data_IF_700100093945
#
_entry.id   IF_700100093945
#
_cell.length_a   1.000
_cell.length_b   1.000
_cell.length_c   1.000
_cell.angle_alpha   90.00
_cell.angle_beta   90.00
_cell.angle_gamma   90.00
#
_symmetry.space_group_name_H-M   'P 1'
#
loop_
_entity.id
_entity.type
_entity.pdbx_description
1 polymer ?
#
# COMPACT_ATOMS: atom_id res chain seq x y z
N UNK A 1 -60.63 17.55 -9.25
CA UNK A 1 -60.25 18.65 -7.85
C UNK A 1 -58.89 18.14 -7.31
N UNK A 2 -58.31 17.37 -6.34
CA UNK A 2 -57.08 17.01 -6.14
C UNK A 2 -55.63 17.22 -7.19
N UNK A 3 -55.91 17.06 -8.44
CA UNK A 3 -54.75 17.34 -9.89
C UNK A 3 -54.87 18.86 -9.86
N UNK A 4 -55.63 19.93 -9.12
CA UNK A 4 -55.65 21.79 -9.82
C UNK A 4 -55.38 21.78 -8.09
N UNK A 5 -55.39 20.94 -7.33
CA UNK A 5 -54.63 21.59 -5.86
C UNK A 5 -53.41 21.19 -6.18
N UNK A 6 -52.60 20.26 -6.20
CA UNK A 6 -51.47 19.40 -6.85
C UNK A 6 -50.65 20.80 -7.67
N UNK A 7 -51.10 21.03 -8.61
CA UNK A 7 -50.79 21.94 -9.68
C UNK A 7 -51.02 23.26 -9.13
N UNK A 8 -51.60 23.78 -8.32
CA UNK A 8 -52.06 25.17 -7.95
C UNK A 8 -50.31 25.44 -7.05
N UNK A 9 -49.87 24.12 -6.40
CA UNK A 9 -48.96 23.82 -5.39
C UNK A 9 -47.89 24.24 -5.83
N UNK A 10 -47.39 23.27 -6.94
CA UNK A 10 -46.32 23.63 -7.82
C UNK A 10 -46.22 24.81 -8.37
N UNK A 11 -46.96 25.64 -8.52
CA UNK A 11 -47.35 26.72 -9.09
C UNK A 11 -46.82 27.81 -8.54
N UNK A 12 -47.28 27.65 -7.49
CA UNK A 12 -47.40 28.73 -6.25
C UNK A 12 -45.44 28.60 -5.94
N UNK A 13 -44.96 26.87 -5.78
CA UNK A 13 -43.74 27.36 -5.49
C UNK A 13 -42.62 27.42 -6.54
N UNK A 14 -42.97 27.37 -7.89
CA UNK A 14 -42.77 27.87 -9.11
C UNK A 14 -42.18 29.15 -9.33
N UNK A 15 -42.96 29.60 -9.18
CA UNK A 15 -43.28 31.39 -8.92
C UNK A 15 -42.14 32.00 -7.53
N UNK A 16 -42.74 31.46 -6.37
CA UNK A 16 -41.81 31.76 -5.06
C UNK A 16 -40.47 31.57 -4.95
N UNK A 17 -39.97 30.64 -6.12
CA UNK A 17 -38.74 29.93 -5.83
C UNK A 17 -38.46 29.08 -4.79
N UNK A 18 -39.53 28.36 -4.55
CA UNK A 18 -39.34 27.30 -3.00
C UNK A 18 -39.49 26.21 -3.20
N UNK A 19 -38.73 25.35 -2.58
CA UNK A 19 -38.53 24.01 -2.49
C UNK A 19 -39.47 23.62 -1.03
N UNK A 20 -40.21 22.27 -0.82
CA UNK A 20 -40.78 21.73 0.03
C UNK A 20 -39.90 20.78 0.96
N UNK A 21 -39.68 20.74 2.17
CA UNK A 21 -38.66 19.52 2.63
C UNK A 21 -40.28 18.71 3.58
N UNK A 22 -39.73 17.58 3.15
CA UNK A 22 -40.68 16.76 3.27
C UNK A 22 -40.58 15.38 3.86
N UNK A 23 -40.75 14.50 5.24
CA UNK A 23 -40.75 13.21 5.35
C UNK A 23 -41.45 12.39 4.68
N UNK A 24 -40.53 11.38 3.58
CA UNK A 24 -40.72 10.52 2.69
C UNK A 24 -40.71 9.14 3.72
N UNK A 25 -42.12 8.59 4.05
CA UNK A 25 -42.24 7.10 4.28
C UNK A 25 -42.91 6.28 3.03
N UNK A 26 -42.09 5.45 2.15
CA UNK A 26 -42.67 4.30 1.54
C UNK A 26 -44.02 3.28 1.94
N UNK A 27 -43.30 3.04 2.95
CA UNK A 27 -44.33 1.55 3.77
C UNK A 27 -44.14 1.73 5.41
N UNK A 28 -45.31 1.05 6.01
CA UNK A 28 -44.65 0.72 7.60
C UNK A 28 -43.40 0.51 7.76
N UNK A 29 -43.07 -0.76 7.19
CA UNK A 29 -42.08 -1.11 7.11
C UNK A 29 -40.55 -0.77 6.32
N UNK A 30 -40.59 0.75 5.98
CA UNK A 30 -39.58 1.08 5.22
C UNK A 30 -39.07 2.67 6.36
N UNK A 31 -37.92 2.90 6.80
CA UNK A 31 -37.56 3.64 7.65
C UNK A 31 -37.89 5.23 7.15
N UNK A 32 -38.11 6.66 7.83
CA UNK A 32 -38.42 7.25 7.27
C UNK A 32 -37.38 8.14 6.79
N UNK A 33 -37.41 8.90 5.58
CA UNK A 33 -36.54 9.42 4.70
C UNK A 33 -36.59 11.17 5.08
N UNK A 34 -35.99 11.81 5.12
CA UNK A 34 -35.97 13.33 4.69
C UNK A 34 -35.57 13.40 3.32
N UNK A 35 -36.23 14.56 2.85
CA UNK A 35 -36.13 14.79 1.41
C UNK A 35 -36.70 16.36 1.22
N UNK A 36 -36.76 16.62 -0.33
CA UNK A 36 -36.99 18.10 -0.39
C UNK A 36 -37.91 18.16 -1.92
N UNK A 37 -38.97 18.32 -2.28
CA UNK A 37 -39.73 18.47 -3.56
C UNK A 37 -39.09 19.74 -4.46
N UNK A 38 -38.77 19.52 -5.21
CA UNK A 38 -38.73 20.60 -6.33
C UNK A 38 -39.50 20.83 -6.94
N UNK A 39 -40.17 21.73 -7.80
CA UNK A 39 -41.29 22.12 -8.69
C UNK A 39 -40.89 22.08 -10.15
N UNK A 40 -41.62 21.08 -11.20
CA UNK A 40 -40.61 21.22 -12.03
C UNK A 40 -42.61 21.44 -13.21
N UNK A 41 -42.27 21.89 -14.21
CA UNK A 41 -43.46 22.39 -15.30
C UNK A 41 -42.82 22.44 -16.69
N UNK A 42 -42.94 20.99 -17.07
CA UNK A 42 -43.14 20.93 -18.75
C UNK A 42 -44.67 21.12 -19.55
N UNK A 43 -43.91 21.06 -20.67
CA UNK A 43 -45.34 21.88 -21.54
C UNK A 43 -45.89 20.57 -21.94
N UNK A 44 -45.86 19.28 -21.67
CA UNK A 44 -46.84 18.04 -21.64
C UNK A 44 -47.48 17.92 -20.18
N UNK A 45 -46.59 18.21 -19.23
CA UNK A 45 -46.90 17.83 -17.50
C UNK A 45 -46.19 18.30 -16.23
N UNK A 46 -47.06 18.03 -15.50
CA UNK A 46 -46.97 19.00 -13.98
C UNK A 46 -46.04 18.13 -12.99
N UNK A 47 -45.22 18.20 -12.42
CA UNK A 47 -44.28 17.18 -11.45
C UNK A 47 -43.59 18.24 -10.15
N UNK A 48 -43.60 17.06 -9.59
CA UNK A 48 -42.04 17.46 -8.17
C UNK A 48 -41.37 16.12 -8.32
N UNK A 49 -40.04 16.83 -8.61
CA UNK A 49 -38.85 16.02 -8.05
C UNK A 49 -38.42 15.38 -6.31
N UNK A 50 -38.91 14.29 -5.84
CA UNK A 50 -38.40 13.89 -4.76
C UNK A 50 -36.55 14.01 -4.92
N UNK A 51 -35.89 14.72 -4.06
CA UNK A 51 -34.64 14.29 -3.87
C UNK A 51 -34.22 14.13 -2.01
N UNK A 52 -33.73 13.13 -1.76
CA UNK A 52 -32.99 13.07 -0.54
C UNK A 52 -32.51 13.63 0.15
N UNK A 53 -32.51 14.13 1.23
CA UNK A 53 -31.66 14.80 2.11
C UNK A 53 -30.48 14.01 2.75
N UNK A 54 -29.71 14.33 2.83
CA UNK A 54 -28.61 13.56 4.15
C UNK A 54 -28.98 13.53 5.38
N UNK A 55 -28.98 13.01 6.59
CA UNK A 55 -29.34 12.99 7.84
C UNK A 55 -27.65 14.07 8.11
N UNK A 56 -27.57 14.66 9.81
CA UNK A 56 -26.43 14.75 10.34
C UNK A 56 -25.36 14.06 10.31
N UNK A 57 -25.95 12.72 10.50
CA UNK A 57 -24.68 11.09 10.23
C UNK A 57 -24.40 11.27 8.83
N UNK A 58 -24.93 11.77 7.77
CA UNK A 58 -24.33 11.46 6.56
C UNK A 58 -23.42 12.66 6.49
N UNK A 59 -22.86 13.51 7.34
CA UNK A 59 -22.23 14.87 6.60
C UNK A 59 -20.76 14.69 7.35
N UNK A 60 -19.95 14.97 6.25
CA UNK A 60 -18.58 14.08 6.82
C UNK A 60 -18.26 15.72 6.65
N UNK A 61 -17.43 16.17 7.88
CA UNK A 61 -17.06 17.55 7.64
C UNK A 61 -15.15 17.40 8.16
N UNK A 62 -14.90 17.55 6.34
CA UNK A 62 -13.71 17.15 5.81
C UNK A 62 -12.73 18.79 5.87
N UNK A 63 -11.60 18.92 6.59
CA UNK A 63 -11.29 19.77 6.54
C UNK A 63 -9.77 20.04 5.81
N UNK A 64 -9.94 21.05 4.32
CA UNK A 64 -9.08 21.17 3.63
C UNK A 64 -8.74 22.92 3.52
N UNK A 65 -7.15 23.03 3.22
CA UNK A 65 -6.45 24.09 2.72
C UNK A 65 -7.06 25.23 1.89
N UNK A 66 -7.37 25.96 2.04
CA UNK A 66 -8.23 26.91 0.68
C UNK A 66 -6.96 26.61 0.14
N UNK A 67 -7.19 26.68 -1.02
CA UNK A 67 -6.21 26.70 -2.41
C UNK A 67 -6.04 27.90 -3.05
N UNK A 68 -6.63 29.10 -3.16
CA UNK A 68 -6.50 30.25 -3.41
C UNK A 68 -5.66 30.91 -2.51
N UNK A 69 -4.89 30.76 -0.79
CA UNK A 69 -4.10 31.10 0.27
C UNK A 69 -3.07 30.65 -0.28
N UNK A 70 -2.88 29.23 -0.61
CA UNK A 70 -1.50 28.40 -0.52
C UNK A 70 -0.71 29.27 -1.86
N UNK A 71 0.12 30.21 -1.55
CA UNK A 71 1.25 30.93 -2.65
C UNK A 71 1.85 30.15 -3.16
N UNK A 72 2.13 28.80 -3.10
CA UNK A 72 3.06 28.44 -3.61
C UNK A 72 2.63 27.88 -4.91
N UNK A 73 1.40 27.38 -5.02
CA UNK A 73 -0.19 26.74 -5.88
C UNK A 73 -0.50 27.99 -6.93
N UNK A 74 -0.72 29.41 -6.59
CA UNK A 74 -1.01 30.30 -7.56
C UNK A 74 -1.00 30.06 -8.91
N UNK A 75 -1.37 30.44 -9.89
CA UNK A 75 -1.35 29.76 -11.35
C UNK A 75 -1.21 31.63 -11.95
N UNK A 76 0.25 31.07 -12.95
CA UNK A 76 0.31 32.41 -13.75
C UNK A 76 -0.47 32.74 -14.99
N UNK A 77 -0.56 34.63 -15.01
CA UNK A 77 -1.66 34.85 -15.99
C UNK A 77 -1.56 34.03 -17.45
N UNK A 78 -0.02 32.94 -18.25
CA UNK A 78 -0.04 32.65 -19.10
C UNK A 78 -0.79 31.33 -19.04
N UNK A 79 -0.58 30.03 -17.76
CA UNK A 79 -1.30 28.94 -17.09
C UNK A 79 -3.14 29.37 -17.06
N UNK A 80 -3.62 30.41 -16.86
CA UNK A 80 -5.26 30.82 -16.86
C UNK A 80 -5.09 31.16 -18.57
N UNK A 81 -4.98 31.46 -19.25
CA UNK A 81 -5.14 31.90 -20.26
C UNK A 81 -5.07 30.53 -21.22
N UNK A 82 -4.06 29.43 -20.97
CA UNK A 82 -3.81 28.19 -21.62
C UNK A 82 -4.89 27.46 -21.53
N UNK A 83 -5.70 27.48 -19.70
CA UNK A 83 -6.59 26.78 -19.29
C UNK A 83 -8.18 27.54 -20.13
N UNK A 84 -8.36 28.79 -20.12
CA UNK A 84 -9.12 28.98 -21.07
C UNK A 84 -9.62 29.01 -22.14
N UNK A 85 -8.16 28.69 -22.95
CA UNK A 85 -8.07 28.24 -24.48
C UNK A 85 -8.42 26.77 -24.36
N UNK A 86 -8.77 26.08 -23.33
CA UNK A 86 -8.60 24.49 -23.08
C UNK A 86 -10.50 24.20 -23.39
N UNK A 87 -10.78 25.36 -21.73
CA UNK A 87 -12.10 25.20 -22.27
C UNK A 87 -12.93 25.33 -23.48
N UNK A 88 -12.54 26.64 -23.46
CA UNK A 88 -13.54 27.16 -25.07
C UNK A 88 -13.02 26.19 -26.30
N UNK A 89 -11.88 25.40 -26.46
CA UNK A 89 -11.83 24.04 -27.13
C UNK A 89 -12.51 23.05 -27.05
N UNK A 90 -12.42 22.65 -25.84
CA UNK A 90 -13.52 21.03 -25.26
C UNK A 90 -14.96 21.57 -24.91
N UNK A 91 -15.27 22.67 -25.37
CA UNK A 91 -16.54 23.13 -25.22
C UNK A 91 -17.91 21.90 -26.56
N UNK A 92 -18.27 21.37 -25.29
CA UNK A 92 -19.71 20.36 -26.18
C UNK A 92 -20.85 20.62 -26.16
N UNK A 93 -21.27 21.85 -25.64
CA UNK A 93 -22.87 22.81 -25.90
C UNK A 93 -22.85 22.99 -27.17
N UNK A 94 -22.09 23.54 -28.26
CA UNK A 94 -22.96 23.87 -29.38
C UNK A 94 -21.98 23.49 -30.70
N UNK A 95 -21.64 22.08 -30.66
CA UNK A 95 -20.54 21.80 -32.08
C UNK A 95 -21.47 21.64 -33.10
N UNK A 96 -21.95 22.89 -33.76
CA UNK A 96 -21.28 22.82 -35.30
C UNK A 96 -23.13 23.08 -36.39
N UNK A 97 -23.82 24.12 -36.39
CA UNK A 97 -24.83 23.89 -37.43
C UNK A 97 -26.46 23.80 -36.73
N UNK A 98 -26.65 22.79 -35.89
CA UNK A 98 -27.78 22.37 -35.08
C UNK A 98 -28.04 23.06 -33.63
N UNK A 99 -27.22 23.75 -33.01
CA UNK A 99 -27.97 24.65 -31.79
C UNK A 99 -27.69 23.50 -30.72
N UNK A 100 -27.88 22.26 -30.99
CA UNK A 100 -27.99 21.02 -30.23
C UNK A 100 -26.02 20.51 -29.55
N UNK A 101 -26.63 20.09 -28.44
CA UNK A 101 -25.62 19.48 -27.61
C UNK A 101 -24.66 18.08 -28.27
N UNK A 102 -23.40 18.58 -28.54
CA UNK A 102 -22.46 17.50 -29.40
C UNK A 102 -22.32 16.35 -28.33
N UNK A 103 -22.27 16.02 -27.36
CA UNK A 103 -22.64 14.63 -26.50
C UNK A 103 -23.41 14.76 -25.86
N UNK A 104 -24.54 14.01 -25.76
CA UNK A 104 -25.71 13.67 -24.55
C UNK A 104 -25.44 12.51 -23.86
N UNK A 105 -25.12 12.25 -22.78
CA UNK A 105 -25.08 11.45 -21.94
C UNK A 105 -25.87 10.47 -21.23
N UNK A 106 -27.22 11.28 -21.30
CA UNK A 106 -28.33 10.87 -21.04
C UNK A 106 -29.05 9.81 -22.20
N UNK A 107 -28.71 10.13 -23.81
CA UNK A 107 -28.67 9.24 -24.72
C UNK A 107 -27.61 8.27 -25.04
N UNK A 108 -26.76 7.97 -24.41
CA UNK A 108 -26.02 6.93 -24.01
C UNK A 108 -26.08 5.77 -23.51
N UNK A 109 -26.26 4.68 -24.00
CA UNK A 109 -27.09 3.51 -23.51
C UNK A 109 -25.62 2.80 -22.60
N UNK A 110 -26.06 2.14 -21.28
CA UNK A 110 -24.98 1.33 -20.40
C UNK A 110 -24.07 0.53 -21.10
N UNK A 111 -22.90 0.67 -21.20
CA UNK A 111 -22.03 -0.03 -22.40
C UNK A 111 -21.68 -1.43 -21.45
N UNK A 112 -22.01 -1.49 -20.25
CA UNK A 112 -21.75 -3.05 -19.39
C UNK A 112 -22.92 -3.89 -19.93
N UNK A 113 -24.07 -3.22 -19.75
CA UNK A 113 -25.60 -4.49 -20.20
C UNK A 113 -25.29 -4.99 -21.93
N UNK A 114 -24.84 -3.78 -22.55
CA UNK A 114 -24.49 -4.08 -23.76
C UNK A 114 -23.38 -5.09 -23.80
N UNK A 115 -22.17 -4.77 -23.80
CA UNK A 115 -21.01 -5.74 -23.75
C UNK A 115 -21.57 -7.05 -23.21
N UNK A 116 -22.15 -7.43 -22.10
CA UNK A 116 -22.63 -8.61 -21.46
C UNK A 116 -23.65 -9.08 -22.43
N UNK A 117 -24.81 -8.79 -23.10
CA UNK A 117 -25.52 -9.62 -24.28
C UNK A 117 -24.25 -9.65 -25.82
N UNK A 118 -23.54 -8.97 -26.09
CA UNK A 118 -22.53 -9.34 -26.89
C UNK A 118 -21.66 -10.53 -26.46
N UNK A 119 -21.20 -10.40 -25.18
CA UNK A 119 -20.37 -11.59 -24.87
C UNK A 119 -21.59 -12.80 -24.68
N UNK A 120 -22.55 -12.65 -24.33
CA UNK A 120 -23.16 -14.24 -24.05
C UNK A 120 -23.48 -14.65 -25.67
N UNK A 121 -24.21 -13.71 -26.41
CA UNK A 121 -24.34 -14.06 -28.23
C UNK A 121 -23.63 -14.97 -29.05
N UNK A 122 -21.61 -14.26 -28.41
CA UNK A 122 -20.74 -14.48 -29.24
C UNK A 122 -20.40 -15.79 -28.60
N UNK A 123 -20.69 -15.93 -27.13
CA UNK A 123 -20.62 -17.61 -26.79
C UNK A 123 -21.53 -18.46 -27.03
N UNK A 124 -22.53 -18.29 -27.05
CA UNK A 124 -23.95 -18.94 -27.70
C UNK A 124 -23.39 -19.73 -29.43
N UNK A 125 -23.02 -18.97 -30.03
CA UNK A 125 -22.56 -19.00 -31.79
C UNK A 125 -21.46 -19.81 -31.72
N UNK A 126 -20.15 -18.81 -30.94
CA UNK A 126 -19.03 -19.51 -31.01
C UNK A 126 -18.20 -20.14 -29.60
N UNK A 127 -18.69 -21.32 -29.24
CA UNK A 127 -17.94 -21.55 -27.68
C UNK A 127 -16.68 -21.36 -27.44
N UNK A 128 -15.99 -21.57 -28.53
CA UNK A 128 -14.63 -21.40 -27.55
C UNK A 128 -13.74 -20.74 -28.29
N UNK A 129 -14.36 -19.29 -29.18
CA UNK A 129 -13.57 -18.57 -29.46
C UNK A 129 -13.28 -17.69 -28.20
N UNK A 130 -11.99 -16.93 -27.76
CA UNK A 130 -11.70 -15.64 -26.83
C UNK A 130 -12.57 -14.91 -26.80
N UNK A 131 -12.78 -14.16 -26.03
CA UNK A 131 -13.68 -13.00 -25.92
C UNK A 131 -13.30 -11.87 -26.69
N UNK A 132 -13.26 -11.17 -27.69
CA UNK A 132 -12.86 -10.11 -28.48
C UNK A 132 -13.18 -8.93 -27.89
N UNK A 133 -11.65 -8.29 -27.50
CA UNK A 133 -12.19 -6.95 -26.96
C UNK A 133 -12.13 -6.06 -26.92
N UNK A 134 -12.38 -5.53 -28.59
CA UNK A 134 -13.30 -4.81 -29.31
C UNK A 134 -15.02 -4.25 -28.44
N UNK A 135 -14.64 -3.40 -28.26
CA UNK A 135 -16.35 -2.62 -28.36
C UNK A 135 -16.63 -1.74 -28.74
N UNK A 136 -17.74 -1.95 -29.96
CA UNK A 136 -17.99 -1.31 -30.92
C UNK A 136 -19.55 -0.13 -30.63
N UNK A 137 -19.54 0.00 -29.20
CA UNK A 137 -20.22 1.09 -28.59
C UNK A 137 -19.54 2.06 -28.39
N UNK A 138 -17.95 1.61 -27.68
CA UNK A 138 -16.89 2.44 -27.50
C UNK A 138 -16.66 3.21 -28.77
N UNK A 139 -16.17 2.65 -29.60
CA UNK A 139 -15.67 2.92 -31.43
C UNK A 139 -17.22 3.85 -32.06
N UNK A 140 -18.35 3.56 -31.51
CA UNK A 140 -19.60 4.70 -32.25
C UNK A 140 -19.33 5.91 -31.52
N UNK A 141 -18.63 6.39 -30.42
CA UNK A 141 -18.83 7.26 -29.43
C UNK A 141 -17.47 7.95 -29.74
N UNK A 142 -16.34 7.32 -29.98
CA UNK A 142 -14.60 7.50 -30.56
C UNK A 142 -15.02 8.37 -31.34
N UNK A 143 -15.47 8.64 -32.74
CA UNK A 143 -15.83 9.46 -33.48
C UNK A 143 -15.97 10.98 -33.12
N UNK A 144 -16.34 11.78 -31.70
CA UNK A 144 -16.69 12.81 -31.11
C UNK A 144 -15.05 13.03 -30.65
N UNK A 145 -14.91 11.71 -30.20
CA UNK A 145 -13.53 12.23 -28.86
C UNK A 145 -12.70 12.38 -29.65
N UNK A 146 -12.27 11.47 -31.08
CA UNK A 146 -11.30 12.18 -31.93
C UNK A 146 -11.60 13.34 -32.36
N UNK A 147 -12.46 13.94 -32.84
CA UNK A 147 -13.11 15.42 -33.42
C UNK A 147 -12.31 16.32 -32.34
N UNK A 148 -12.75 16.36 -30.97
CA UNK A 148 -12.41 17.29 -30.10
C UNK A 148 -10.80 16.73 -29.80
N UNK A 149 -10.70 15.93 -29.51
CA UNK A 149 -9.02 15.87 -29.26
C UNK A 149 -8.11 16.35 -30.44
N UNK A 150 -8.41 16.19 -31.63
CA UNK A 150 -7.67 16.44 -32.73
C UNK A 150 -7.71 18.13 -32.55
N UNK A 151 -8.94 18.74 -32.47
CA UNK A 151 -9.14 20.25 -32.03
C UNK A 151 -8.14 20.65 -30.73
N UNK A 152 -8.32 20.07 -29.23
CA UNK A 152 -7.73 20.27 -28.22
C UNK A 152 -5.97 20.35 -27.92
N UNK A 153 -5.37 19.09 -29.04
CA UNK A 153 -3.95 18.61 -28.92
C UNK A 153 -3.00 19.44 -28.97
N UNK A 154 -2.98 20.75 -29.58
CA UNK A 154 -2.49 22.04 -29.73
C UNK A 154 -2.22 22.40 -28.15
N UNK A 155 -3.62 22.54 -27.50
CA UNK A 155 -3.55 23.52 -26.41
C UNK A 155 -3.14 22.41 -25.24
N UNK A 156 -3.26 21.03 -25.98
CA UNK A 156 -2.76 20.30 -24.57
C UNK A 156 -1.54 19.79 -24.74
N UNK A 157 -0.94 20.11 -25.98
CA UNK A 157 0.80 20.16 -26.39
C UNK A 157 1.48 21.18 -25.14
N UNK A 158 0.69 22.74 -25.53
CA UNK A 158 1.19 23.76 -24.75
C UNK A 158 0.96 23.84 -23.25
N UNK A 159 -0.13 22.86 -22.93
CA UNK A 159 -0.12 22.97 -21.56
C UNK A 159 0.69 21.85 -20.55
N UNK A 160 0.91 20.66 -21.28
CA UNK A 160 1.95 19.82 -20.88
C UNK A 160 3.49 20.62 -20.73
N UNK A 161 3.64 21.48 -21.56
CA UNK A 161 5.03 22.25 -21.55
C UNK A 161 5.00 23.47 -20.15
N UNK A 162 3.80 23.66 -19.87
CA UNK A 162 3.80 24.82 -19.18
C UNK A 162 3.63 24.44 -17.81
N UNK A 163 2.94 23.01 -17.61
CA UNK A 163 2.70 22.63 -16.05
C UNK A 163 3.51 21.11 -16.34
N UNK A 164 4.73 21.59 -15.66
CA UNK A 164 5.61 20.19 -15.27
C UNK A 164 5.40 19.84 -13.89
N UNK A 165 4.75 18.31 -14.48
CA UNK A 165 4.04 17.40 -13.21
C UNK A 165 5.52 16.35 -13.42
N UNK A 166 5.36 15.63 -12.17
CA UNK A 166 6.55 14.90 -11.98
C UNK A 166 5.89 13.16 -11.28
N UNK A 167 5.96 12.21 -11.64
CA UNK A 167 5.58 11.19 -10.95
C UNK A 167 6.42 10.72 -10.08
N UNK A 168 5.91 10.90 -9.00
CA UNK A 168 6.57 9.72 -7.73
C UNK A 168 6.57 8.83 -7.80
N UNK A 169 7.43 7.45 -6.89
CA UNK A 169 7.32 6.47 -6.96
C UNK A 169 5.76 5.73 -6.89
N UNK A 170 5.07 5.47 -7.69
CA UNK A 170 3.58 4.69 -7.28
C UNK A 170 4.50 2.76 -6.73
N UNK A 171 3.93 2.66 -5.49
CA UNK A 171 3.74 1.64 -5.39
C UNK A 171 3.74 0.39 -6.49
N UNK A 172 4.96 -0.50 -6.15
CA UNK A 172 4.64 -1.53 -7.60
C UNK A 172 3.41 -2.43 -7.46
N UNK A 173 2.45 -1.81 -8.68
CA UNK A 173 1.63 -3.22 -8.49
C UNK A 173 1.69 -4.53 -8.49
N UNK A 174 1.65 -5.06 -7.92
CA UNK A 174 2.23 -6.97 -7.97
C UNK A 174 1.96 -7.16 -8.96
N UNK A 175 3.18 -8.36 -9.79
CA UNK A 175 3.38 -8.83 -11.07
C UNK A 175 2.54 -9.57 -11.87
N UNK A 176 1.41 -8.79 -12.52
CA UNK A 176 0.83 -9.46 -13.29
C UNK A 176 0.74 -10.73 -13.99
N UNK A 177 0.02 -11.90 -13.44
CA UNK A 177 0.82 -12.94 -14.74
C UNK A 177 1.73 -13.09 -16.03
N UNK A 178 0.72 -12.34 -16.86
CA UNK A 178 1.68 -11.86 -18.07
C UNK A 178 2.90 -11.63 -17.92
N UNK A 179 3.07 -10.60 -16.67
CA UNK A 179 5.01 -10.67 -17.06
C UNK A 179 5.90 -11.64 -16.59
N UNK A 180 5.19 -12.59 -15.89
CA UNK A 180 5.88 -13.89 -15.29
C UNK A 180 5.55 -15.28 -16.36
N UNK A 181 4.88 -14.73 -17.43
CA UNK A 181 4.49 -16.64 -18.48
C UNK A 181 4.13 -16.08 -19.37
N UNK A 182 3.60 -14.57 -19.96
CA UNK A 182 3.58 -14.14 -21.06
C UNK A 182 4.83 -14.09 -22.35
N UNK A 183 5.80 -14.26 -22.23
CA UNK A 183 6.93 -15.11 -23.46
C UNK A 183 7.05 -16.22 -23.35
N UNK A 184 6.58 -17.14 -22.75
CA UNK A 184 6.44 -18.46 -23.14
C UNK A 184 4.92 -19.01 -24.50
N UNK A 185 5.48 -17.98 -25.50
CA UNK A 185 4.98 -18.68 -26.96
C UNK A 185 5.92 -18.20 -28.09
N UNK A 186 6.28 -19.86 -28.61
CA UNK A 186 7.07 -19.96 -29.65
C UNK A 186 7.75 -18.88 -29.94
N UNK A 187 8.93 -18.92 -30.23
CA UNK A 187 10.32 -18.66 -31.25
C UNK A 187 11.00 -19.95 -30.75
N UNK A 188 11.18 -20.44 -31.93
CA UNK A 188 12.15 -21.91 -31.81
C UNK A 188 13.60 -21.48 -32.13
N UNK A 189 14.15 -20.03 -31.25
CA UNK A 189 15.06 -19.46 -31.68
C UNK A 189 16.36 -20.13 -30.77
N UNK A 190 16.82 -21.15 -31.13
CA UNK A 190 18.33 -21.90 -30.42
C UNK A 190 18.82 -20.43 -30.60
N UNK A 191 19.15 -19.84 -28.75
CA UNK A 191 20.68 -19.36 -28.77
C UNK A 191 21.51 -20.22 -28.20
N UNK A 192 22.37 -20.11 -29.51
CA UNK A 192 23.52 -20.41 -29.70
C UNK A 192 24.73 -20.21 -28.67
N UNK A 193 24.26 -20.61 -27.45
CA UNK A 193 25.76 -20.71 -26.73
C UNK A 193 26.73 -21.48 -27.61
N UNK A 194 27.78 -20.98 -27.75
CA UNK A 194 28.83 -21.86 -28.20
C UNK A 194 29.70 -22.47 -27.14
N UNK A 195 30.18 -23.60 -27.85
CA UNK A 195 30.39 -24.83 -27.14
C UNK A 195 31.65 -24.18 -26.16
N UNK A 196 31.40 -24.91 -24.97
CA UNK A 196 32.69 -25.97 -24.36
C UNK A 196 32.14 -26.97 -23.82
N UNK A 197 32.41 -27.67 -23.74
CA UNK A 197 32.35 -29.18 -23.59
C UNK A 197 32.89 -29.41 -22.14
N UNK A 198 31.94 -30.50 -21.85
CA UNK A 198 32.06 -31.71 -20.52
C UNK A 198 30.68 -31.68 -20.11
N UNK A 199 30.17 -33.15 -21.14
CA UNK A 199 29.20 -34.00 -20.97
C UNK A 199 29.57 -34.94 -19.89
N UNK A 200 29.20 -35.01 -18.98
CA UNK A 200 28.82 -35.79 -17.75
C UNK A 200 27.21 -36.32 -17.92
N UNK A 201 26.60 -37.34 -18.45
CA UNK A 201 25.49 -37.69 -18.26
C UNK A 201 25.34 -38.49 -17.10
N UNK A 202 24.76 -37.61 -16.22
CA UNK A 202 24.03 -38.62 -15.26
C UNK A 202 22.85 -39.15 -15.30
N UNK A 203 21.71 -39.57 -16.20
CA UNK A 203 20.91 -40.21 -16.14
C UNK A 203 20.39 -40.67 -14.57
N UNK A 204 19.75 -40.24 -13.87
CA UNK A 204 18.80 -39.99 -12.92
C UNK A 204 17.16 -39.57 -12.40
N UNK A 205 16.49 -40.45 -12.58
CA UNK A 205 15.17 -39.76 -12.51
C UNK A 205 14.64 -39.26 -10.88
N UNK A 206 13.42 -38.50 -11.06
CA UNK A 206 12.59 -38.00 -10.04
C UNK A 206 13.71 -37.26 -8.94
N UNK A 207 13.93 -36.07 -9.11
CA UNK A 207 14.01 -34.90 -8.31
C UNK A 207 12.12 -34.28 -8.39
N UNK A 208 12.07 -33.37 -7.00
CA UNK A 208 10.67 -32.73 -7.22
C UNK A 208 10.51 -31.28 -8.02
N UNK A 209 8.97 -31.29 -8.53
CA UNK A 209 8.93 -29.54 -8.95
C UNK A 209 9.48 -28.44 -7.49
N UNK A 210 9.95 -28.95 -6.38
CA UNK A 210 10.43 -28.35 -4.95
C UNK A 210 11.25 -28.13 -5.39
N UNK A 211 12.31 -29.50 -5.61
CA UNK A 211 13.50 -28.75 -5.79
C UNK A 211 14.16 -28.16 -7.14
N UNK A 212 13.30 -28.16 -8.23
CA UNK A 212 13.61 -27.71 -9.02
C UNK A 212 13.27 -26.02 -8.71
N UNK A 213 12.21 -25.88 -8.30
CA UNK A 213 11.74 -24.26 -7.54
C UNK A 213 12.61 -23.59 -6.15
N UNK A 214 13.02 -24.66 -5.65
CA UNK A 214 14.30 -24.30 -4.35
C UNK A 214 15.50 -23.87 -5.36
N UNK A 215 16.24 -24.96 -6.36
CA UNK A 215 17.52 -24.44 -6.89
C UNK A 215 17.48 -22.96 -7.49
N UNK A 216 16.12 -22.74 -8.34
CA UNK A 216 15.81 -21.24 -8.98
C UNK A 216 15.56 -20.07 -7.64
N UNK A 217 15.37 -20.20 -6.34
CA UNK A 217 15.40 -19.72 -5.63
C UNK A 217 16.65 -19.03 -5.07
N UNK A 218 17.68 -20.27 -4.69
CA UNK A 218 18.33 -20.25 -4.26
C UNK A 218 19.36 -19.94 -5.57
N UNK A 219 19.59 -19.14 -6.31
CA UNK A 219 19.79 -18.44 -8.01
C UNK A 219 19.92 -16.92 -7.73
N UNK A 220 18.04 -17.25 -6.74
CA UNK A 220 17.78 -15.30 -6.66
C UNK A 220 18.01 -14.96 -5.58
N UNK A 221 18.68 -15.47 -4.80
CA UNK A 221 19.02 -14.55 -3.06
C UNK A 221 19.98 -13.26 -3.20
N UNK A 222 19.50 -11.98 -2.77
CA UNK A 222 20.35 -11.04 -2.90
C UNK A 222 20.20 -10.33 -1.46
N UNK A 223 19.19 -10.97 -1.28
CA UNK A 223 18.65 -10.02 0.43
C UNK A 223 18.43 -10.87 1.30
N UNK A 224 18.65 -10.98 2.82
CA UNK A 224 18.48 -11.97 3.85
C UNK A 224 16.64 -11.80 3.66
N UNK A 225 15.65 -12.33 3.95
CA UNK A 225 14.54 -12.52 4.36
C UNK A 225 14.21 -12.54 5.71
N UNK A 226 13.03 -12.07 6.65
CA UNK A 226 12.29 -12.38 7.81
C UNK A 226 11.94 -13.76 7.75
N UNK A 227 11.55 -15.16 6.91
CA UNK A 227 10.64 -15.65 7.07
C UNK A 227 11.66 -16.96 6.88
N UNK A 228 13.05 -17.38 6.43
CA UNK A 228 14.29 -18.22 6.20
C UNK A 228 15.66 -17.52 6.57
N UNK A 229 15.81 -16.60 7.48
CA UNK A 229 16.94 -15.77 7.41
C UNK A 229 18.02 -16.13 7.84
N UNK A 230 18.30 -17.70 8.40
CA UNK A 230 19.59 -18.79 8.91
C UNK A 230 20.08 -19.50 7.32
N UNK A 231 18.87 -19.69 6.71
CA UNK A 231 19.29 -20.73 5.48
C UNK A 231 19.91 -19.45 4.27
N UNK A 232 19.13 -17.93 4.00
CA UNK A 232 19.33 -17.13 3.61
C UNK A 232 20.77 -16.50 3.69
N UNK A 233 20.81 -16.39 5.18
CA UNK A 233 22.72 -15.47 5.48
C UNK A 233 23.82 -17.55 4.93
N UNK A 234 23.22 -18.25 5.42
CA UNK A 234 24.66 -19.57 4.66
C UNK A 234 24.72 -19.41 3.24
N UNK A 235 23.87 -19.12 2.54
CA UNK A 235 23.73 -19.20 1.55
C UNK A 235 24.03 -18.09 0.52
N UNK A 236 23.91 -17.18 1.08
CA UNK A 236 24.73 -16.08 0.49
C UNK A 236 26.17 -15.96 0.57
N UNK A 237 26.48 -16.75 2.13
CA UNK A 237 27.99 -16.64 2.32
C UNK A 237 28.71 -17.77 1.33
N UNK A 238 27.47 -18.75 0.76
CA UNK A 238 28.25 -19.70 0.21
C UNK A 238 28.44 -19.35 -1.86
N UNK A 239 27.70 -18.46 -1.62
CA UNK A 239 27.62 -17.94 -2.97
C UNK A 239 28.89 -16.57 -3.12
N UNK A 240 29.11 -15.85 -2.24
CA UNK A 240 30.04 -14.62 -2.21
C UNK A 240 29.85 -13.38 -3.50
N UNK A 241 28.45 -13.54 -3.72
CA UNK A 241 28.15 -12.76 -3.90
C UNK A 241 27.63 -11.19 -3.78
N UNK A 242 27.96 -11.13 -2.28
CA UNK A 242 28.16 -9.50 -1.89
C UNK A 242 29.40 -9.77 -0.44
N UNK A 243 29.99 -8.50 -0.39
CA UNK A 243 30.86 -8.99 0.58
C UNK A 243 30.09 -9.24 2.13
N UNK A 244 31.13 -9.77 3.21
CA UNK A 244 30.95 -10.80 4.04
C UNK A 244 30.16 -9.86 5.21
N UNK A 245 31.36 -8.43 5.33
CA UNK A 245 30.13 -6.99 5.86
C UNK A 245 28.71 -6.79 5.59
N UNK A 246 28.68 -6.25 4.30
CA UNK A 246 27.27 -6.42 3.63
C UNK A 246 25.94 -7.57 4.35
N UNK A 247 26.27 -8.47 4.22
CA UNK A 247 25.70 -10.01 4.88
C UNK A 247 25.42 -10.19 6.27
N UNK A 248 26.38 -9.60 6.96
CA UNK A 248 26.05 -9.48 8.50
C UNK A 248 25.39 -7.92 8.97
N UNK A 249 25.54 -7.50 7.92
CA UNK A 249 24.97 -5.65 8.14
C UNK A 249 23.15 -6.44 7.84
N UNK A 250 23.24 -6.82 6.74
CA UNK A 250 21.95 -7.34 6.55
C UNK A 250 20.72 -8.44 7.65
N UNK A 251 22.06 -9.20 8.26
CA UNK A 251 21.51 -10.28 9.37
C UNK A 251 21.35 -9.02 10.28
N UNK A 252 22.38 -8.28 10.67
CA UNK A 252 22.14 -7.20 12.18
C UNK A 252 20.69 -6.50 11.70
N UNK A 253 20.31 -6.06 11.00
CA UNK A 253 19.02 -5.21 10.39
C UNK A 253 17.89 -5.85 10.56
N UNK A 254 17.93 -7.73 10.17
CA UNK A 254 16.73 -8.60 10.50
C UNK A 254 16.94 -8.82 11.97
N UNK A 255 17.63 -8.90 13.00
CA UNK A 255 18.00 -9.48 13.94
C UNK A 255 17.20 -8.27 14.90
N UNK A 256 17.46 -7.08 14.89
CA UNK A 256 16.94 -5.71 14.96
C UNK A 256 15.44 -5.89 14.90
N UNK A 257 15.17 -6.17 13.57
CA UNK A 257 13.43 -5.85 13.02
C UNK A 257 12.75 -6.33 13.91
N UNK A 258 13.41 -7.86 14.07
CA UNK A 258 12.85 -9.02 15.09
C UNK A 258 12.65 -8.67 16.70
N UNK A 259 13.77 -7.96 17.04
CA UNK A 259 13.46 -7.34 18.65
C UNK A 259 12.56 -5.67 18.20
N UNK A 260 12.37 -5.30 17.59
CA UNK A 260 11.95 -4.39 17.31
C UNK A 260 10.04 -4.56 16.84
N UNK A 261 9.64 -5.12 16.55
CA UNK A 261 8.51 -6.20 16.16
C UNK A 261 7.97 -6.87 17.05
N UNK A 262 8.35 -7.60 17.76
CA UNK A 262 7.97 -8.56 18.62
C UNK A 262 7.38 -8.64 19.40
N UNK A 263 5.99 -8.96 19.47
CA UNK A 263 4.95 -8.61 20.35
C UNK A 263 4.97 -9.79 21.33
N UNK A 264 5.80 -9.45 22.73
CA UNK A 264 5.91 -10.17 23.83
C UNK A 264 7.17 -11.60 23.10
N UNK A 265 7.29 -12.96 23.06
CA UNK A 265 8.22 -13.19 23.44
C UNK A 265 8.36 -14.45 21.80
N UNK A 266 7.67 -13.94 21.40
CA UNK A 266 7.15 -15.14 19.77
C UNK A 266 8.61 -14.97 18.68
N UNK A 267 8.78 -14.21 18.55
CA UNK A 267 10.43 -13.76 17.68
C UNK A 267 11.67 -13.69 18.35
N UNK A 268 11.70 -13.79 19.52
CA UNK A 268 12.76 -13.88 20.55
C UNK A 268 14.09 -14.70 20.17
N UNK A 269 13.25 -16.33 20.44
CA UNK A 269 13.79 -17.56 20.16
C UNK A 269 14.36 -17.54 18.55
N UNK A 270 13.88 -16.67 17.76
CA UNK A 270 14.46 -16.50 16.39
C UNK A 270 15.23 -15.89 16.38
N UNK A 271 15.29 -14.87 17.08
CA UNK A 271 16.80 -13.45 17.37
C UNK A 271 18.15 -14.05 17.85
N UNK A 272 17.46 -14.91 18.83
CA UNK A 272 18.68 -15.73 19.70
C UNK A 272 19.54 -16.71 18.93
N UNK A 273 19.03 -17.61 17.33
CA UNK A 273 19.35 -18.26 16.68
C UNK A 273 19.79 -17.82 16.00
N UNK A 274 19.56 -16.89 15.37
CA UNK A 274 19.80 -15.65 14.11
C UNK A 274 21.50 -14.99 15.44
N UNK A 275 21.21 -14.91 16.65
CA UNK A 275 22.68 -14.53 16.55
C UNK A 275 23.84 -15.50 16.87
N UNK A 276 23.15 -16.56 17.41
CA UNK A 276 24.44 -17.89 17.65
C UNK A 276 24.67 -17.92 16.13
N UNK A 277 24.56 -17.97 15.07
CA UNK A 277 24.72 -18.38 13.98
C UNK A 277 25.39 -17.09 13.58
N UNK A 278 25.35 -16.12 13.66
CA UNK A 278 26.00 -14.63 13.21
C UNK A 278 27.55 -15.32 14.00
N UNK A 279 27.26 -15.26 15.36
CA UNK A 279 29.17 -15.46 15.91
C UNK A 279 29.49 -16.46 15.54
N UNK A 280 29.21 -18.15 14.83
CA UNK A 280 29.79 -19.29 14.51
C UNK A 280 30.33 -18.68 13.10
N UNK A 281 29.39 -17.67 12.25
CA UNK A 281 30.56 -17.63 10.99
C UNK A 281 31.01 -15.92 10.86
N UNK A 282 30.58 -15.33 12.50
CA UNK A 282 32.15 -14.13 12.60
C UNK A 282 33.50 -14.99 13.22
N UNK A 283 33.60 -16.50 13.90
CA UNK A 283 34.61 -16.74 13.93
C UNK A 283 35.09 -17.42 13.38
N UNK A 284 34.71 -18.53 12.48
CA UNK A 284 34.75 -19.07 10.79
C UNK A 284 35.52 -17.94 10.08
N UNK A 285 35.34 -16.83 9.96
CA UNK A 285 35.93 -15.60 9.06
C UNK A 285 36.62 -14.63 9.08
N UNK A 286 37.10 -15.19 10.96
CA UNK A 286 37.92 -14.33 11.54
C UNK A 286 37.54 -12.59 11.65
N UNK A 287 36.22 -12.14 11.66
CA UNK A 287 35.76 -10.86 11.45
C UNK A 287 35.32 -10.61 12.97
N UNK A 288 35.50 -10.02 13.89
CA UNK A 288 34.94 -10.56 15.33
C UNK A 288 34.16 -9.57 15.62
N UNK A 289 34.99 -7.96 14.90
CA UNK A 289 34.36 -6.30 15.16
C UNK A 289 32.51 -6.43 15.17
N UNK A 290 32.67 -6.86 13.82
CA UNK A 290 30.61 -6.62 13.47
C UNK A 290 29.91 -7.70 14.76
N UNK A 291 30.17 -9.09 14.75
CA UNK A 291 29.41 -9.35 15.80
C UNK A 291 29.56 -8.28 16.95
N UNK A 292 30.75 -8.17 18.07
CA UNK A 292 30.83 -7.46 19.37
C UNK A 292 29.91 -5.71 18.88
N UNK A 293 30.26 -5.56 17.88
CA UNK A 293 29.57 -4.06 18.06
C UNK A 293 28.25 -4.39 17.73
N UNK A 294 27.34 -5.33 16.99
CA UNK A 294 26.17 -5.80 17.37
C UNK A 294 25.95 -5.62 18.42
N UNK A 295 26.06 -6.64 19.10
CA UNK A 295 26.09 -6.95 20.76
C UNK A 295 26.17 -5.54 21.86
N UNK A 296 27.12 -5.20 21.39
CA UNK A 296 26.59 -3.86 22.49
C UNK A 296 25.86 -2.63 21.82
N UNK A 297 25.11 -3.13 20.55
CA UNK A 297 23.89 -2.42 19.60
C UNK A 297 22.84 -3.00 20.58
N UNK A 298 22.90 -4.26 20.52
CA UNK A 298 21.73 -4.69 21.36
C UNK A 298 21.38 -4.49 22.85
N UNK A 299 22.44 -4.44 23.44
CA UNK A 299 22.27 -4.19 25.04
C UNK A 299 21.78 -2.74 25.10
N UNK A 300 21.99 -1.91 24.30
CA UNK A 300 22.24 -0.41 23.89
C UNK A 300 20.71 -0.07 23.96
N UNK A 301 20.27 -0.86 22.76
CA UNK A 301 18.68 -0.91 22.55
C UNK A 301 17.71 -1.49 23.65
N UNK A 302 17.71 -2.70 24.03
CA UNK A 302 17.48 -3.36 25.75
C UNK A 302 17.68 -2.44 26.38
N UNK A 303 18.85 -1.67 27.22
CA UNK A 303 18.35 -1.22 28.24
C UNK A 303 17.70 0.19 27.97
N UNK A 304 17.09 0.80 27.13
CA UNK A 304 16.42 2.04 26.92
C UNK A 304 14.70 2.05 26.57
N UNK A 305 14.24 0.77 26.40
CA UNK A 305 13.00 0.24 25.85
C UNK A 305 12.26 -0.97 26.83
N UNK A 306 11.46 -0.33 27.75
CA UNK A 306 10.64 -1.60 28.86
C UNK A 306 10.49 -2.65 28.53
N UNK A 307 10.06 -3.33 27.57
CA UNK A 307 9.46 -4.17 26.98
C UNK A 307 10.35 -5.36 26.52
N UNK A 308 12.10 -4.83 26.67
CA UNK A 308 13.08 -5.88 26.05
C UNK A 308 14.21 -5.77 26.97
N UNK A 309 13.66 -5.73 28.13
CA UNK A 309 14.92 -6.27 29.41
C UNK A 309 14.85 -7.92 29.28
N UNK A 310 13.33 -8.44 29.16
CA UNK A 310 13.50 -9.68 28.82
C UNK A 310 14.43 -10.74 28.08
N UNK A 311 14.46 -10.21 26.66
CA UNK A 311 15.23 -10.54 25.65
C UNK A 311 16.35 -10.83 26.25
N UNK A 312 16.97 -9.64 26.84
CA UNK A 312 18.44 -9.49 27.53
C UNK A 312 18.28 -10.61 28.45
N UNK A 313 17.65 -10.73 29.38
CA UNK A 313 17.47 -12.09 30.24
C UNK A 313 18.34 -13.54 29.46
N UNK A 314 17.25 -13.52 28.35
CA UNK A 314 17.82 -14.58 27.27
C UNK A 314 18.69 -14.83 27.14
N UNK A 315 19.45 -13.68 26.49
CA UNK A 315 20.67 -13.37 26.25
C UNK A 315 21.54 -13.95 26.97
N UNK A 316 21.79 -13.54 28.38
CA UNK A 316 22.28 -13.93 29.49
C UNK A 316 22.48 -15.06 29.63
N UNK A 317 21.14 -15.92 29.55
CA UNK A 317 20.46 -17.27 30.07
C UNK A 317 21.40 -18.50 29.34
N UNK A 318 21.35 -17.62 27.87
CA UNK A 318 21.89 -18.71 26.53
C UNK A 318 23.42 -18.49 26.89
N UNK A 319 24.02 -17.25 27.68
CA UNK A 319 25.14 -16.89 27.91
C UNK A 319 25.97 -16.67 26.37
N UNK A 320 25.58 -15.87 25.81
CA UNK A 320 25.77 -15.61 24.37
C UNK A 320 26.73 -14.46 25.13
N UNK A 321 28.00 -14.03 24.45
CA UNK A 321 28.50 -13.04 25.03
C UNK A 321 29.79 -12.66 23.74
N UNK A 322 30.58 -11.50 24.01
CA UNK A 322 31.45 -10.92 22.70
C UNK A 322 32.35 -12.03 22.48
N UNK A 323 32.80 -12.29 21.20
CA UNK A 323 33.75 -12.97 20.96
C UNK A 323 35.21 -12.11 21.52
N UNK A 324 35.91 -13.53 22.28
CA UNK A 324 36.83 -13.28 23.39
C UNK A 324 38.33 -13.53 21.92
N UNK A 325 39.59 -13.01 22.94
CA UNK A 325 40.98 -13.29 22.03
C UNK A 325 41.18 -14.37 22.03
N UNK A 326 40.81 -15.22 23.07
CA UNK A 326 40.56 -16.87 23.06
C UNK A 326 39.77 -17.94 22.25
N UNK A 327 39.03 -17.36 21.31
CA UNK A 327 38.49 -17.73 20.62
C UNK A 327 38.62 -17.01 19.32
N UNK A 328 39.35 -16.01 19.31
CA UNK A 328 39.50 -14.55 17.36
C UNK A 328 40.58 -13.86 17.87
N UNK A 329 41.73 -14.47 17.05
CA UNK A 329 42.98 -13.64 16.92
C UNK A 329 42.92 -12.17 16.77
N UNK A 330 41.61 -12.19 15.84
CA UNK A 330 41.06 -10.48 15.46
C UNK A 330 40.76 -9.44 16.56
N UNK A 331 40.41 -10.15 17.48
CA UNK A 331 39.17 -9.52 19.15
C UNK A 331 40.55 -9.16 19.31
N UNK A 332 40.00 -7.85 20.38
CA UNK A 332 40.81 -7.10 21.65
C UNK A 332 40.09 -7.36 23.11
N UNK A 333 38.79 -7.93 22.86
CA UNK A 333 38.39 -8.57 23.77
C UNK A 333 38.76 -9.39 25.17
N UNK A 334 39.20 -9.05 26.11
CA UNK A 334 39.21 -10.09 26.98
C UNK A 334 38.02 -10.89 27.42
N UNK A 335 38.58 -12.16 27.65
CA UNK A 335 37.89 -12.91 28.95
C UNK A 335 37.08 -12.20 30.02
N UNK A 336 37.41 -11.40 30.67
CA UNK A 336 37.59 -10.67 31.79
C UNK A 336 36.27 -9.74 31.23
N UNK A 337 36.56 -8.82 30.34
CA UNK A 337 35.47 -8.09 30.02
C UNK A 337 34.48 -8.88 28.79
N UNK A 338 34.37 -9.55 28.39
CA UNK A 338 32.90 -10.67 27.98
C UNK A 338 32.11 -11.13 29.26
N UNK A 339 33.27 -11.42 30.32
CA UNK A 339 31.95 -11.66 31.50
C UNK A 339 31.76 -10.49 32.21
N UNK A 340 32.18 -9.62 32.58
CA UNK A 340 32.09 -8.10 33.10
C UNK A 340 30.66 -7.10 32.08
N UNK A 341 30.60 -7.78 30.62
CA UNK A 341 29.60 -7.37 29.88
C UNK A 341 28.80 -7.76 30.01
N UNK A 342 28.27 -9.20 30.67
CA UNK A 342 27.16 -9.67 31.28
C UNK A 342 26.78 -9.03 32.74
N UNK A 343 27.46 -9.40 33.59
CA UNK A 343 27.13 -8.68 34.95
C UNK A 343 26.73 -7.16 35.55
N UNK A 344 27.16 -6.60 34.28
CA UNK A 344 26.90 -5.09 34.32
C UNK A 344 25.07 -4.97 34.72
N UNK A 345 24.27 -5.84 34.48
CA UNK A 345 22.62 -6.10 34.73
C UNK A 345 21.93 -6.62 36.05
N UNK A 346 23.21 -7.20 36.91
CA UNK A 346 22.13 -7.65 38.24
C UNK A 346 23.01 -7.15 39.77
N UNK A 347 23.58 -5.86 39.18
CA UNK A 347 23.89 -5.28 40.76
C UNK A 347 23.13 -3.86 41.13
N UNK A 348 22.05 -3.98 40.92
CA UNK A 348 20.81 -2.59 41.19
C UNK A 348 19.87 -3.26 41.79
N UNK A 349 19.87 -4.14 43.02
CA UNK A 349 19.03 -4.70 43.80
C UNK A 349 19.75 -4.47 45.54
N UNK A 350 19.25 -3.93 46.69
CA UNK A 350 19.59 -3.82 47.74
C UNK A 350 20.34 -3.02 48.00
N UNK A 351 20.60 -2.00 48.44
CA UNK A 351 21.01 -1.26 50.05
C UNK A 351 20.48 0.34 49.70
N UNK A 352 19.54 1.05 50.08
CA UNK A 352 19.43 1.56 51.19
C UNK A 352 17.62 2.03 51.82
N UNK A 353 17.65 1.91 52.97
CA UNK A 353 16.01 1.90 53.89
C UNK A 353 16.31 2.56 54.95
N UNK A 354 16.08 3.77 55.38
CA UNK A 354 15.90 4.79 56.58
C UNK A 354 15.90 6.10 56.79
N UNK A 355 14.20 6.49 56.75
CA UNK A 355 14.14 7.67 57.81
C UNK A 355 15.12 9.22 57.24
N UNK A 356 14.22 10.32 57.41
CA UNK A 356 12.72 10.59 58.01
C UNK A 356 12.54 12.16 57.24
N UNK A 357 11.21 12.40 57.13
CA UNK A 357 10.24 12.53 58.12
C UNK A 357 8.87 12.81 57.54
N UNK A 358 7.67 13.15 58.34
CA UNK A 358 6.30 14.08 57.75
C UNK A 358 6.24 15.25 56.87
N UNK A 359 5.34 16.13 56.82
CA UNK A 359 3.69 15.56 57.23
C UNK A 359 2.89 15.74 55.18
N UNK A 360 1.82 15.59 55.30
CA UNK A 360 0.38 15.63 56.11
C UNK A 360 -0.71 14.97 55.22
N UNK A 361 -1.72 14.99 56.19
CA UNK A 361 -2.86 13.88 55.71
C UNK A 361 -3.80 13.98 54.09
N UNK A 362 -4.61 12.99 54.22
CA UNK A 362 -5.37 12.31 53.09
C UNK A 362 -6.16 11.74 52.73
N UNK A 363 -6.81 10.72 53.46
CA UNK A 363 -7.65 9.29 53.55
C UNK A 363 -9.17 10.09 53.22
N UNK A 364 -9.06 9.43 51.33
CA UNK A 364 -10.93 8.88 51.58
C UNK A 364 -10.85 8.26 50.41
N UNK A 365 -11.20 7.04 50.21
CA UNK A 365 -12.67 5.48 49.51
C UNK A 365 -11.64 4.96 48.40
N UNK A 366 -11.12 4.05 48.86
CA UNK A 366 -10.98 2.67 47.97
C UNK A 366 -12.55 2.48 47.22
N UNK A 367 -13.54 2.54 46.70
CA UNK A 367 -14.22 1.75 45.95
C UNK A 367 -15.01 2.17 44.65
N UNK A 368 -14.40 1.15 43.37
CA UNK A 368 -16.05 0.53 42.73
C UNK A 368 -15.40 -0.32 41.90
N UNK A 369 -15.87 -1.41 41.73
CA UNK A 369 -15.41 -2.29 41.11
C UNK A 369 -16.49 -2.76 40.24
N UNK A 370 -16.06 -2.95 38.72
CA UNK A 370 -16.65 -4.18 37.81
C UNK A 370 -18.16 -3.86 37.56
N UNK A 371 -18.23 -2.92 36.09
CA UNK A 371 -19.36 -3.40 35.12
C UNK A 371 -18.36 -3.73 34.10
#
# INVERSE_FOLDING_TARGET
EEGQAFAGLVQAMYDTNAVAIVRRCFSERSSPELGFLRPHIAHDHICMYYVKLPFGEDVREFNFDNLDAIKRNQPSDEQLKTIDHLITTMDLTHADRGGEEAFRPDLVFNPYIQRMFQSIARRAVTPEEPLSLSNTIMEMNDTLVQSVASKSKRTLDTLHEQFTLRDTERRQKMMTGEKLFGNIDNSTKKMRLEENDNVEELTTDSTSFEAQLAAKKKAAIRTIGTITPIEDFKTLIEQGSSSFTEVCQQMSTVILEFINNSRGDALFDKALQCIQCLRDMCIQKLEPKIFNDLEILIKKQAGNIDGRKDFWKKVVDEKISLITSDECIESNVISIEAQKFLEENTSTEVVNNALITNEDDGDEEDLFDLI
#
